data_IF_188155145199
#
_entry.id   IF_188155145199
#
_cell.length_a   1.000
_cell.length_b   1.000
_cell.length_c   1.000
_cell.angle_alpha   90.00
_cell.angle_beta   90.00
_cell.angle_gamma   90.00
#
_symmetry.space_group_name_H-M   'P 1'
#
loop_
_entity.id
_entity.type
_entity.pdbx_description
1 polymer ?
#
# COMPACT_ATOMS: atom_id res chain seq x y z
N UNK A 1 -33.53 33.43 47.01
CA UNK A 1 -33.38 34.47 45.60
C UNK A 1 -32.72 33.34 44.70
N UNK A 2 -33.58 33.57 43.40
CA UNK A 2 -32.92 32.72 42.07
C UNK A 2 -32.15 34.08 41.56
N UNK A 3 -32.05 33.55 39.90
CA UNK A 3 -30.83 32.32 39.74
C UNK A 3 -30.19 33.33 39.03
N UNK A 4 -29.43 32.43 37.58
CA UNK A 4 -29.17 32.61 35.96
C UNK A 4 -28.06 31.65 35.96
N UNK A 5 -28.68 30.63 35.17
CA UNK A 5 -28.33 29.53 33.50
C UNK A 5 -26.46 29.35 33.42
N UNK A 6 -26.34 28.46 33.39
CA UNK A 6 -26.72 27.71 31.44
C UNK A 6 -27.00 26.31 31.43
N UNK A 7 -28.35 26.47 31.26
CA UNK A 7 -29.44 24.87 30.13
C UNK A 7 -28.61 24.60 29.28
N UNK A 8 -27.89 23.48 28.64
CA UNK A 8 -27.45 22.86 27.66
C UNK A 8 -28.67 21.83 27.36
N UNK A 9 -29.58 22.01 26.43
CA UNK A 9 -30.49 20.72 26.63
C UNK A 9 -29.96 19.43 26.40
N UNK A 10 -30.55 18.51 27.39
CA UNK A 10 -31.13 17.32 27.16
C UNK A 10 -31.47 16.99 25.54
N UNK A 11 -31.48 16.76 24.69
CA UNK A 11 -31.83 15.89 23.24
C UNK A 11 -33.02 14.79 24.22
N UNK A 12 -34.34 14.86 24.37
CA UNK A 12 -35.03 13.78 24.54
C UNK A 12 -35.12 12.59 23.32
N UNK A 13 -34.63 11.84 23.13
CA UNK A 13 -35.00 11.03 21.74
C UNK A 13 -36.19 10.60 22.01
N UNK A 14 -37.35 11.32 21.10
CA UNK A 14 -38.98 11.11 20.80
C UNK A 14 -38.49 9.87 20.05
N UNK A 15 -39.43 9.24 20.53
CA UNK A 15 -39.86 7.61 19.70
C UNK A 15 -40.64 7.86 18.91
N UNK A 16 -40.52 8.95 17.61
CA UNK A 16 -41.24 9.33 16.71
C UNK A 16 -41.94 7.88 15.50
N UNK A 17 -42.83 7.55 16.11
CA UNK A 17 -43.42 6.42 15.30
C UNK A 17 -43.70 6.80 13.83
N UNK A 18 -43.54 6.36 12.35
CA UNK A 18 -43.33 7.27 11.37
C UNK A 18 -42.77 8.19 10.72
N UNK A 19 -41.75 7.32 10.22
CA UNK A 19 -41.13 7.41 9.28
C UNK A 19 -40.03 6.94 8.24
N UNK A 20 -40.60 5.52 8.21
CA UNK A 20 -39.54 4.61 7.26
C UNK A 20 -40.38 4.38 6.36
N UNK A 21 -40.53 5.60 5.42
CA UNK A 21 -40.86 5.75 4.10
C UNK A 21 -39.33 5.45 3.30
N UNK A 22 -39.37 4.17 2.76
CA UNK A 22 -38.27 4.11 1.90
C UNK A 22 -37.84 4.83 1.04
N UNK A 23 -37.33 5.69 0.98
CA UNK A 23 -36.25 6.61 0.22
C UNK A 23 -35.27 5.40 -0.23
N UNK A 24 -35.29 4.10 -1.37
CA UNK A 24 -34.79 4.16 -2.21
C UNK A 24 -34.54 5.43 -3.12
N UNK A 25 -33.97 6.42 -2.60
CA UNK A 25 -33.80 7.35 -3.85
C UNK A 25 -33.39 6.99 -5.34
N UNK A 26 -34.22 7.27 -6.67
CA UNK A 26 -33.85 6.16 -7.56
C UNK A 26 -31.93 6.80 -7.86
N UNK A 27 -31.14 6.39 -7.25
CA UNK A 27 -29.80 5.63 -7.42
C UNK A 27 -29.13 6.06 -8.93
N UNK A 28 -29.91 6.15 -9.92
CA UNK A 28 -29.38 6.26 -11.13
C UNK A 28 -29.53 8.03 -11.99
N UNK A 29 -30.71 8.22 -10.78
CA UNK A 29 -30.93 9.94 -11.34
C UNK A 29 -30.16 11.06 -10.54
N UNK A 30 -29.48 10.57 -9.56
CA UNK A 30 -28.20 11.44 -8.89
C UNK A 30 -26.49 11.39 -9.52
N UNK A 31 -26.65 10.01 -9.94
CA UNK A 31 -25.03 9.28 -10.34
C UNK A 31 -25.27 8.91 -11.57
N UNK A 32 -24.63 9.36 -12.88
CA UNK A 32 -25.20 8.64 -14.02
C UNK A 32 -24.11 7.31 -14.27
N UNK A 33 -23.34 7.47 -13.64
CA UNK A 33 -22.19 6.60 -14.17
C UNK A 33 -22.30 5.18 -13.08
N UNK A 34 -22.13 3.99 -13.61
CA UNK A 34 -22.46 2.86 -13.54
C UNK A 34 -21.29 1.82 -12.61
N UNK A 35 -21.08 2.29 -11.03
CA UNK A 35 -21.06 0.57 -10.36
C UNK A 35 -21.79 1.07 -9.26
N UNK A 36 -23.32 0.58 -9.09
CA UNK A 36 -23.90 1.15 -8.04
C UNK A 36 -24.19 -0.42 -7.15
N UNK A 37 -23.66 -0.33 -6.16
CA UNK A 37 -24.34 -1.61 -4.93
C UNK A 37 -25.61 -2.21 -5.49
N UNK A 38 -25.31 -3.52 -5.83
CA UNK A 38 -26.69 -4.15 -6.01
C UNK A 38 -27.59 -4.00 -4.57
N UNK A 39 -28.86 -3.99 -5.32
CA UNK A 39 -30.15 -4.10 -4.37
C UNK A 39 -29.29 -4.94 -2.95
N UNK A 40 -29.27 -6.13 -2.74
CA UNK A 40 -28.65 -7.17 -1.65
C UNK A 40 -28.04 -6.37 -0.28
N UNK A 41 -26.61 -5.27 -1.45
CA UNK A 41 -25.76 -4.71 0.20
C UNK A 41 -26.37 -3.62 0.08
N UNK A 42 -27.34 -2.96 -0.59
CA UNK A 42 -28.19 -2.05 0.47
C UNK A 42 -29.08 -2.57 1.28
N UNK A 43 -29.80 -3.30 0.71
CA UNK A 43 -30.80 -4.34 2.23
C UNK A 43 -29.83 -4.32 3.35
N UNK A 44 -28.27 -5.13 2.72
CA UNK A 44 -27.55 -5.40 4.12
C UNK A 44 -27.52 -4.22 5.00
N UNK A 45 -26.87 -2.96 4.25
CA UNK A 45 -26.46 -1.98 4.96
C UNK A 45 -27.62 -1.82 5.68
N UNK A 46 -28.98 -1.21 5.10
CA UNK A 46 -29.82 -0.68 6.07
C UNK A 46 -30.74 -1.63 6.98
N UNK A 47 -30.51 -3.17 7.08
CA UNK A 47 -30.50 -3.93 8.29
C UNK A 47 -29.97 -4.00 9.36
N UNK A 48 -28.03 -3.57 8.69
CA UNK A 48 -26.87 -3.23 9.63
C UNK A 48 -27.04 -1.86 10.53
N UNK A 49 -27.99 -0.93 9.60
CA UNK A 49 -28.52 0.86 10.58
C UNK A 49 -29.41 0.39 11.25
N UNK A 50 -30.47 -0.44 10.93
CA UNK A 50 -31.52 -0.95 11.45
C UNK A 50 -31.43 -1.23 12.84
N UNK A 51 -30.63 -2.18 12.95
CA UNK A 51 -30.45 -2.92 14.15
C UNK A 51 -28.95 -2.31 15.03
N UNK A 52 -28.68 -1.00 14.96
CA UNK A 52 -27.46 -0.12 15.06
C UNK A 52 -26.42 -1.01 15.17
N UNK A 53 -25.84 -2.11 14.29
CA UNK A 53 -24.70 -2.81 14.32
C UNK A 53 -23.74 -1.68 13.11
N UNK A 54 -22.77 -1.80 13.47
CA UNK A 54 -21.19 -1.03 12.45
C UNK A 54 -21.80 -1.63 11.11
N UNK A 55 -21.49 -0.81 10.00
CA UNK A 55 -21.45 -1.20 8.83
C UNK A 55 -19.37 -1.26 8.80
N UNK A 56 -19.37 -2.60 9.13
CA UNK A 56 -17.78 -2.52 9.12
C UNK A 56 -17.10 -2.71 7.46
N UNK A 57 -16.40 -2.61 6.69
CA UNK A 57 -16.41 -3.25 5.70
C UNK A 57 -15.88 -4.88 5.98
N UNK A 58 -16.60 -5.55 4.43
CA UNK A 58 -16.34 -6.99 4.70
C UNK A 58 -15.48 -7.32 5.28
N UNK A 59 -14.41 -8.32 6.19
CA UNK A 59 -13.34 -8.52 6.36
C UNK A 59 -12.54 -9.18 5.21
N UNK A 60 -11.92 -8.38 5.04
CA UNK A 60 -10.85 -8.18 3.04
C UNK A 60 -9.87 -8.61 3.75
N UNK A 61 -9.62 -9.97 4.73
CA UNK A 61 -8.60 -10.48 5.21
C UNK A 61 -8.72 -12.27 4.92
N UNK A 62 -9.08 -12.72 4.12
CA UNK A 62 -9.37 -13.87 3.71
C UNK A 62 -7.88 -14.36 2.92
N UNK A 63 -6.99 -13.81 2.26
CA UNK A 63 -5.84 -14.11 1.45
C UNK A 63 -5.74 -15.80 0.94
N UNK A 64 -6.40 -16.46 0.38
CA UNK A 64 -5.15 -17.47 0.57
C UNK A 64 -3.75 -17.78 1.04
N UNK A 65 -3.85 -18.43 1.78
CA UNK A 65 -2.72 -18.96 2.24
C UNK A 65 -1.91 -19.29 1.41
N UNK A 66 -0.43 -18.66 1.33
CA UNK A 66 0.74 -19.04 0.51
C UNK A 66 0.80 -20.05 1.18
N UNK A 67 1.05 -20.95 0.38
CA UNK A 67 2.25 -22.57 0.62
C UNK A 67 3.23 -21.88 1.02
N UNK A 68 3.93 -22.71 2.42
CA UNK A 68 4.88 -22.09 3.12
C UNK A 68 6.33 -22.52 2.55
N UNK A 69 6.19 -23.40 1.52
CA UNK A 69 7.34 -24.58 1.31
C UNK A 69 7.81 -23.87 -0.29
N UNK A 70 6.64 -23.22 -1.02
CA UNK A 70 6.73 -22.40 -2.22
C UNK A 70 7.39 -21.25 -1.99
N UNK A 71 6.63 -20.62 -0.85
CA UNK A 71 7.13 -19.39 0.14
C UNK A 71 8.82 -18.94 0.31
N UNK A 72 9.35 -20.28 1.15
CA UNK A 72 10.51 -20.47 1.34
C UNK A 72 11.49 -20.82 0.03
N UNK A 73 11.36 -21.37 -0.51
CA UNK A 73 12.14 -21.77 -2.02
C UNK A 73 12.13 -20.39 -2.87
N UNK A 74 11.47 -19.34 -3.22
CA UNK A 74 11.27 -18.51 -3.57
C UNK A 74 12.33 -17.41 -2.55
N UNK A 75 12.26 -17.57 -1.60
CA UNK A 75 13.08 -16.80 -0.59
C UNK A 75 14.61 -17.23 -0.56
N UNK A 76 14.70 -18.27 -0.10
CA UNK A 76 16.41 -18.84 -0.89
C UNK A 76 16.99 -18.70 -2.22
N UNK A 77 16.15 -18.49 -3.54
CA UNK A 77 16.47 -18.33 -4.34
C UNK A 77 17.19 -16.51 -4.39
N UNK A 78 16.42 -15.96 -3.90
CA UNK A 78 16.85 -14.25 -3.46
C UNK A 78 17.61 -14.41 -2.57
N UNK A 79 17.78 -14.88 -1.40
CA UNK A 79 19.08 -15.14 -0.68
C UNK A 79 20.72 -15.28 -1.14
N UNK A 80 20.35 -16.46 -2.36
CA UNK A 80 21.93 -16.23 -2.90
C UNK A 80 21.62 -15.76 -4.37
N UNK A 81 20.69 -15.00 -5.05
CA UNK A 81 20.85 -14.26 -6.04
C UNK A 81 19.89 -12.63 -5.65
N UNK A 82 20.45 -11.67 -4.89
CA UNK A 82 19.60 -10.70 -5.25
C UNK A 82 19.29 -9.62 -6.07
N UNK A 83 19.89 -9.82 -7.02
CA UNK A 83 19.81 -9.11 -7.52
C UNK A 83 18.78 -9.21 -8.88
N UNK A 84 18.04 -10.80 -8.91
CA UNK A 84 16.93 -11.12 -9.47
C UNK A 84 15.85 -10.24 -9.52
N UNK A 85 15.59 -9.96 -10.66
CA UNK A 85 13.92 -9.46 -10.85
C UNK A 85 13.15 -10.69 -10.48
N UNK A 86 11.93 -10.10 -10.22
CA UNK A 86 10.99 -11.04 -9.95
C UNK A 86 10.32 -12.21 -10.85
N UNK A 87 10.50 -11.40 -11.62
CA UNK A 87 10.20 -12.63 -13.44
C UNK A 87 11.24 -13.43 -13.49
N UNK A 88 12.40 -13.35 -13.22
CA UNK A 88 13.77 -14.06 -13.33
C UNK A 88 13.36 -15.09 -12.52
N UNK A 89 13.33 -14.67 -10.74
CA UNK A 89 12.48 -15.65 -9.84
C UNK A 89 11.94 -16.37 -10.39
N UNK A 90 10.64 -16.55 -11.10
CA UNK A 90 9.77 -16.85 -11.57
C UNK A 90 9.91 -18.34 -12.57
N UNK A 91 10.95 -17.55 -13.00
CA UNK A 91 11.80 -19.06 -14.22
C UNK A 91 12.27 -19.75 -13.43
N UNK A 92 13.37 -19.03 -12.62
CA UNK A 92 14.39 -20.36 -12.11
C UNK A 92 13.30 -21.56 -11.24
N UNK A 93 12.47 -20.79 -11.02
CA UNK A 93 11.45 -22.23 -9.70
C UNK A 93 11.25 -23.37 -10.66
N UNK A 94 11.04 -23.01 -11.93
CA UNK A 94 10.57 -23.79 -12.99
C UNK A 94 9.33 -23.90 -13.44
N UNK A 95 9.02 -24.98 -14.80
CA UNK A 95 8.12 -24.85 -15.34
C UNK A 95 7.46 -25.95 -15.05
N UNK A 96 5.67 -25.98 -14.92
CA UNK A 96 4.53 -26.92 -14.80
C UNK A 96 4.03 -26.64 -16.05
N UNK A 97 3.99 -28.11 -16.99
CA UNK A 97 3.09 -27.81 -18.18
C UNK A 97 3.42 -26.62 -19.12
N UNK A 98 4.29 -26.08 -19.09
CA UNK A 98 5.07 -24.90 -19.79
C UNK A 98 4.51 -23.73 -19.19
N UNK A 99 3.56 -23.63 -17.58
CA UNK A 99 4.18 -22.37 -17.48
C UNK A 99 4.99 -22.13 -15.70
N UNK A 100 5.03 -21.08 -15.67
CA UNK A 100 6.11 -21.20 -14.23
C UNK A 100 5.59 -21.69 -13.17
N UNK A 101 5.68 -22.35 -12.32
CA UNK A 101 5.35 -22.67 -10.92
C UNK A 101 4.52 -21.89 -9.87
N UNK A 102 5.46 -20.69 -9.87
CA UNK A 102 4.63 -19.73 -9.32
C UNK A 102 4.73 -18.61 -10.09
N UNK A 103 4.28 -17.99 -10.27
CA UNK A 103 3.77 -16.41 -11.03
C UNK A 103 4.59 -15.34 -10.45
N UNK A 104 5.08 -14.50 -11.64
CA UNK A 104 5.92 -13.06 -11.16
C UNK A 104 4.82 -12.23 -10.04
N UNK A 105 3.46 -12.51 -10.27
CA UNK A 105 3.19 -11.52 -9.53
C UNK A 105 2.77 -12.32 -8.01
N UNK A 106 2.68 -13.40 -7.70
CA UNK A 106 2.69 -14.34 -6.22
C UNK A 106 4.07 -13.85 -5.97
N UNK A 107 5.73 -14.16 -6.77
CA UNK A 107 6.92 -13.74 -6.11
C UNK A 107 6.62 -12.51 -5.23
N UNK A 108 6.08 -11.21 -6.59
CA UNK A 108 6.19 -9.91 -5.41
C UNK A 108 5.25 -9.78 -4.34
N UNK A 109 4.19 -10.60 -4.48
CA UNK A 109 3.40 -11.04 -3.07
C UNK A 109 4.20 -11.38 -1.89
N UNK A 110 4.91 -12.14 -2.21
CA UNK A 110 5.88 -12.73 -1.12
C UNK A 110 7.12 -11.79 -0.84
N UNK A 111 7.26 -11.39 -1.49
CA UNK A 111 8.15 -10.15 -1.13
C UNK A 111 7.95 -9.19 -0.30
N UNK A 112 6.45 -8.65 -0.96
CA UNK A 112 5.67 -7.88 0.06
C UNK A 112 5.65 -7.97 1.55
N UNK A 113 5.35 -9.03 1.50
CA UNK A 113 4.80 -9.91 2.60
C UNK A 113 6.29 -9.62 3.64
N UNK A 114 6.99 -10.07 3.37
CA UNK A 114 8.19 -10.36 4.01
C UNK A 114 9.08 -9.01 4.55
N UNK A 115 8.46 -7.88 3.55
CA UNK A 115 8.96 -6.62 3.94
C UNK A 115 10.39 -6.36 2.65
N UNK A 116 10.21 -7.42 1.67
CA UNK A 116 11.56 -7.78 0.75
C UNK A 116 11.39 -6.43 -0.21
N UNK A 117 12.18 -5.40 -0.66
CA UNK A 117 12.23 -4.37 -2.15
C UNK A 117 12.33 -5.45 -2.84
N UNK A 118 12.22 -5.74 -4.39
CA UNK A 118 13.07 -6.47 -5.56
C UNK A 118 13.81 -5.73 -5.63
N UNK A 119 15.17 -6.26 -6.16
CA UNK A 119 16.33 -5.46 -6.33
C UNK A 119 16.02 -4.61 -8.01
N UNK A 120 16.13 -3.43 -7.54
CA UNK A 120 16.20 -2.01 -9.22
C UNK A 120 17.91 -1.88 -9.37
N UNK A 121 18.06 -2.26 -10.93
CA UNK A 121 19.30 -2.25 -11.21
C UNK A 121 19.26 -0.80 -11.86
N UNK A 122 20.34 -0.11 -11.30
CA UNK A 122 20.14 1.22 -12.15
C UNK A 122 21.82 1.36 -12.70
N UNK A 123 21.14 2.04 -14.04
CA UNK A 123 22.18 2.19 -14.66
C UNK A 123 23.40 3.54 -14.54
N UNK A 124 24.35 2.75 -14.01
CA UNK A 124 25.52 4.39 -13.72
C UNK A 124 26.69 4.35 -14.85
N UNK A 125 26.96 5.47 -14.72
CA UNK A 125 28.07 5.69 -16.05
C UNK A 125 29.47 4.59 -15.70
N UNK A 126 30.20 4.07 -16.84
CA UNK A 126 30.70 3.21 -17.13
C UNK A 126 32.16 3.86 -16.30
N UNK A 127 32.23 3.80 -15.57
CA UNK A 127 33.43 4.45 -14.60
C UNK A 127 34.36 3.28 -14.33
N UNK A 128 35.61 3.47 -15.13
CA UNK A 128 36.53 2.70 -14.90
C UNK A 128 37.32 2.83 -13.10
N UNK A 129 38.22 1.67 -13.03
CA UNK A 129 39.00 1.24 -11.78
C UNK A 129 39.53 2.77 -10.92
N UNK A 130 40.23 3.10 -12.35
CA UNK A 130 41.13 4.69 -11.83
C UNK A 130 40.33 5.71 -11.22
N UNK A 131 39.07 5.56 -11.94
CA UNK A 131 37.85 6.58 -11.69
C UNK A 131 37.74 6.81 -10.12
N UNK A 132 38.02 5.84 -9.27
CA UNK A 132 37.36 5.61 -7.96
C UNK A 132 38.56 6.31 -7.06
N UNK A 133 39.42 6.45 -7.48
CA UNK A 133 40.39 6.90 -6.73
C UNK A 133 40.89 8.47 -7.04
N UNK A 134 40.59 8.81 -8.00
CA UNK A 134 40.24 10.57 -8.57
C UNK A 134 39.54 11.24 -7.72
N UNK A 135 38.12 10.54 -7.84
CA UNK A 135 36.78 10.95 -7.44
C UNK A 135 37.25 10.90 -5.70
N UNK A 136 37.47 10.17 -5.38
CA UNK A 136 37.40 9.76 -3.82
C UNK A 136 38.07 11.05 -3.36
N UNK A 137 39.51 11.32 -3.84
CA UNK A 137 40.72 12.16 -3.71
C UNK A 137 39.60 13.62 -3.88
N UNK A 138 39.45 14.00 -5.11
CA UNK A 138 38.14 15.25 -5.34
C UNK A 138 37.30 15.52 -3.93
N UNK A 139 36.27 14.42 -4.13
CA UNK A 139 35.69 14.39 -2.68
C UNK A 139 35.90 14.58 -1.38
N UNK A 140 37.08 14.10 -1.28
CA UNK A 140 38.21 14.82 0.34
C UNK A 140 38.14 16.17 0.35
N UNK A 141 39.10 16.47 -1.47
CA UNK A 141 39.70 17.77 -0.84
C UNK A 141 38.29 18.64 -1.00
N UNK A 142 37.26 18.82 -1.89
CA UNK A 142 36.14 19.16 -1.33
C UNK A 142 35.49 19.73 -0.40
N UNK A 143 35.44 18.96 0.27
CA UNK A 143 34.81 18.90 1.57
C UNK A 143 35.90 19.64 2.56
N UNK A 144 37.31 19.30 2.44
CA UNK A 144 37.86 20.24 3.05
C UNK A 144 38.38 21.99 2.78
N UNK A 145 37.71 21.98 1.23
CA UNK A 145 37.27 23.43 0.99
C UNK A 145 35.92 24.11 1.52
N UNK A 146 35.06 23.28 1.87
CA UNK A 146 33.99 23.85 2.53
C UNK A 146 34.41 23.75 4.16
N UNK A 147 34.86 23.11 4.71
CA UNK A 147 35.10 23.27 6.26
C UNK A 147 36.33 24.47 6.63
N UNK A 148 37.10 24.99 5.02
CA UNK A 148 38.17 25.84 5.22
C UNK A 148 37.34 27.03 5.11
N UNK A 149 36.22 27.29 3.93
CA UNK A 149 35.54 28.48 3.75
C UNK A 149 33.55 28.00 3.76
N UNK A 150 33.44 28.38 4.90
CA UNK A 150 31.89 27.80 4.31
C UNK A 150 31.01 28.98 3.68
N UNK A 151 30.37 28.63 2.45
CA UNK A 151 30.01 28.58 1.68
C UNK A 151 30.52 28.64 0.33
N UNK A 152 31.73 27.38 0.66
CA UNK A 152 32.30 27.24 -0.66
C UNK A 152 31.70 26.58 -2.12
N UNK A 153 30.58 25.15 -1.58
CA UNK A 153 29.86 24.53 -2.33
C UNK A 153 28.74 25.71 -2.87
N UNK A 154 28.26 26.46 -2.24
CA UNK A 154 27.18 27.54 -3.13
C UNK A 154 27.68 28.09 -3.98
N UNK A 155 29.34 28.28 -3.95
CA UNK A 155 29.48 29.47 -5.45
C UNK A 155 30.02 28.46 -6.49
N UNK A 156 30.40 27.08 -6.62
CA UNK A 156 30.91 26.21 -7.11
C UNK A 156 29.99 25.25 -7.66
N UNK A 157 28.59 25.18 -7.13
CA UNK A 157 27.82 24.50 -8.09
C UNK A 157 26.44 25.14 -8.08
#
# INVERSE_FOLDING_TARGET
MYPKSLTYPSISFIPSQHFCQASTPSLPRQYPHPRHPGLSHDYASISACAENRAIAPSASGGGRQLDVRTEERVLDVLRREPRLGTRSVAKRLGLRHGRPIVSHSKVHAILKRNRMRPYKIHRVQALLPVDRVRRTEFCRWLIQQDVSSPGFLERVI
#
